data_IF_743274934394
#
_entry.id   IF_743274934394
#
_cell.length_a   1.000
_cell.length_b   1.000
_cell.length_c   1.000
_cell.angle_alpha   90.00
_cell.angle_beta   90.00
_cell.angle_gamma   90.00
#
_symmetry.space_group_name_H-M   'P 1'
#
loop_
_entity.id
_entity.type
_entity.pdbx_description
1 polymer ?
#
# COMPACT_ATOMS: atom_id res chain seq x y z
N UNK A 1 27.62 12.59 38.38
CA UNK A 1 26.07 13.38 38.01
C UNK A 1 26.21 13.66 36.53
N UNK A 2 25.06 14.19 35.83
CA UNK A 2 23.81 12.81 34.83
C UNK A 2 24.38 13.08 33.68
N UNK A 3 23.59 12.15 32.85
CA UNK A 3 22.96 11.86 31.18
C UNK A 3 22.52 13.28 30.57
N UNK A 4 23.28 13.56 29.54
CA UNK A 4 22.63 14.68 28.56
C UNK A 4 22.09 13.61 27.40
N UNK A 5 20.72 13.57 27.20
CA UNK A 5 20.29 12.56 26.54
C UNK A 5 20.24 13.50 24.82
N UNK A 6 20.97 12.53 24.16
CA UNK A 6 20.79 12.46 22.55
C UNK A 6 19.39 12.14 22.21
N UNK A 7 18.51 13.45 22.32
CA UNK A 7 17.55 12.97 21.51
C UNK A 7 17.07 14.25 20.65
N UNK A 8 17.79 14.90 19.62
CA UNK A 8 18.22 15.32 19.03
C UNK A 8 17.71 15.46 17.22
N UNK A 9 18.22 13.80 17.20
CA UNK A 9 18.44 13.18 15.75
C UNK A 9 17.07 12.25 15.45
N UNK A 10 16.56 11.32 16.47
CA UNK A 10 15.94 10.79 16.49
C UNK A 10 14.42 11.23 16.13
N UNK A 11 13.74 12.22 16.75
CA UNK A 11 12.76 12.78 16.16
C UNK A 11 12.48 12.87 14.34
N UNK A 12 13.65 13.70 14.13
CA UNK A 12 13.60 13.54 12.16
C UNK A 12 13.33 12.56 11.75
N UNK A 13 13.90 11.40 12.17
CA UNK A 13 14.37 10.36 11.54
C UNK A 13 13.53 9.63 11.40
N UNK A 14 12.20 9.32 12.98
CA UNK A 14 10.81 9.23 12.68
C UNK A 14 9.94 9.34 11.86
N UNK A 15 10.09 11.11 12.07
CA UNK A 15 9.27 11.50 10.50
C UNK A 15 9.52 11.07 8.81
N UNK A 16 10.47 10.93 9.18
CA UNK A 16 10.85 10.41 8.08
C UNK A 16 10.17 9.25 7.24
N UNK A 17 10.42 8.31 8.49
CA UNK A 17 10.00 7.21 8.26
C UNK A 17 8.71 7.11 8.54
N UNK A 18 8.14 7.87 9.29
CA UNK A 18 6.58 7.80 9.33
C UNK A 18 5.99 8.48 7.73
N UNK A 19 6.58 9.45 7.20
CA UNK A 19 6.57 9.87 5.89
C UNK A 19 6.51 8.89 4.69
N UNK A 20 7.78 7.82 4.80
CA UNK A 20 7.63 6.84 4.17
C UNK A 20 7.00 6.09 3.90
N UNK A 21 6.37 5.21 5.00
CA UNK A 21 4.97 4.29 5.21
C UNK A 21 4.15 4.89 4.94
N UNK A 22 3.73 6.19 4.66
CA UNK A 22 2.22 6.93 4.13
C UNK A 22 2.15 6.95 2.90
N UNK A 23 3.49 7.89 2.13
CA UNK A 23 3.89 6.96 1.10
C UNK A 23 3.97 5.59 0.33
N UNK A 24 3.86 4.77 1.00
CA UNK A 24 3.90 3.44 0.40
C UNK A 24 2.39 3.11 0.90
N UNK A 25 1.78 3.37 1.61
CA UNK A 25 0.26 3.59 2.01
C UNK A 25 -0.28 4.06 0.66
N UNK A 26 -0.03 4.99 0.31
CA UNK A 26 -0.60 5.62 -0.54
C UNK A 26 -0.41 5.25 -2.09
N UNK A 27 0.71 4.78 -2.26
CA UNK A 27 1.10 3.92 -3.69
C UNK A 27 0.56 2.69 -3.68
N UNK A 28 0.30 1.93 -2.31
CA UNK A 28 -0.43 0.40 -2.21
C UNK A 28 -2.02 0.87 -2.79
N UNK A 29 -2.18 1.78 -2.01
CA UNK A 29 -4.00 2.15 -2.54
C UNK A 29 -4.02 2.89 -4.22
N UNK A 30 -3.34 3.25 -5.01
CA UNK A 30 -3.19 3.48 -6.46
C UNK A 30 -2.84 2.27 -7.19
N UNK A 31 -2.18 1.50 -6.70
CA UNK A 31 -1.76 0.43 -7.35
C UNK A 31 -3.46 -0.21 -7.44
N UNK A 32 -3.70 -0.57 -6.17
CA UNK A 32 -5.20 -0.81 -6.52
C UNK A 32 -5.90 -0.44 -6.66
N UNK A 33 -6.28 0.53 -7.01
CA UNK A 33 -7.21 1.62 -8.24
C UNK A 33 -6.95 1.23 -9.53
N UNK A 34 -5.22 1.09 -10.20
CA UNK A 34 -5.29 0.54 -11.03
C UNK A 34 -5.23 -0.67 -12.12
N UNK A 35 -5.23 -1.27 -10.75
CA UNK A 35 -5.76 -3.17 -10.81
C UNK A 35 -6.92 -3.36 -11.04
N UNK A 36 -7.82 -2.69 -10.42
CA UNK A 36 -9.52 -2.70 -10.73
C UNK A 36 -9.68 -1.95 -11.43
N UNK A 37 -9.24 -0.86 -12.00
CA UNK A 37 -9.29 -0.32 -13.12
C UNK A 37 -8.93 -1.60 -14.52
N UNK A 38 -8.14 -2.28 -14.40
CA UNK A 38 -7.63 -2.51 -15.61
C UNK A 38 -8.49 -4.28 -15.82
N UNK A 39 -8.90 -4.60 -14.58
CA UNK A 39 -9.61 -5.73 -14.39
C UNK A 39 -11.68 -5.29 -14.47
N UNK A 40 -11.52 -3.89 -14.96
CA UNK A 40 -12.98 -3.46 -15.59
C UNK A 40 -12.91 -3.47 -16.95
N UNK A 41 -11.86 -2.83 -17.65
CA UNK A 41 -11.89 -3.06 -18.63
C UNK A 41 -11.92 -4.36 -19.25
N UNK A 42 -10.72 -5.67 -18.68
CA UNK A 42 -11.39 -6.86 -19.34
C UNK A 42 -12.12 -7.14 -18.98
N UNK A 43 -13.40 -6.93 -17.86
CA UNK A 43 -14.95 -7.59 -17.87
C UNK A 43 -15.45 -6.81 -19.05
N UNK A 44 -15.95 -5.45 -19.45
CA UNK A 44 -16.35 -4.80 -20.09
C UNK A 44 -16.05 -5.75 -21.54
N UNK A 45 -14.59 -6.03 -21.72
CA UNK A 45 -14.06 -6.81 -23.17
C UNK A 45 -14.59 -8.47 -22.73
N UNK A 46 -15.53 -8.64 -21.90
CA UNK A 46 -15.70 -10.09 -21.36
C UNK A 46 -15.18 -10.94 -21.33
N UNK A 47 -13.73 -10.77 -20.89
CA UNK A 47 -12.78 -11.83 -20.54
C UNK A 47 -12.12 -12.06 -19.00
N UNK A 48 -13.29 -11.91 -18.50
CA UNK A 48 -13.30 -12.11 -17.14
C UNK A 48 -12.45 -13.49 -16.41
N UNK A 49 -12.48 -14.98 -17.78
CA UNK A 49 -11.57 -15.93 -17.08
C UNK A 49 -10.70 -16.60 -17.96
N UNK A 50 -9.99 -15.04 -18.26
CA UNK A 50 -8.74 -15.43 -18.81
C UNK A 50 -7.11 -15.24 -17.66
N UNK A 51 -6.84 -16.16 -17.97
CA UNK A 51 -5.43 -15.90 -16.88
C UNK A 51 -4.79 -14.97 -16.88
N UNK A 52 -5.17 -13.84 -17.31
CA UNK A 52 -4.43 -12.41 -16.90
C UNK A 52 -5.78 -11.80 -16.07
N UNK A 53 -6.90 -12.20 -15.83
CA UNK A 53 -7.94 -12.16 -15.13
C UNK A 53 -7.86 -12.89 -13.44
N UNK A 54 -7.33 -13.51 -13.99
CA UNK A 54 -7.18 -14.59 -12.49
C UNK A 54 -5.88 -13.76 -12.03
N UNK A 55 -5.07 -13.48 -12.72
CA UNK A 55 -3.55 -13.00 -12.10
C UNK A 55 -3.63 -11.49 -11.11
N UNK A 56 -4.49 -10.67 -12.26
CA UNK A 56 -4.83 -9.18 -11.37
C UNK A 56 -6.04 -9.72 -10.49
N UNK A 57 -6.78 -10.78 -10.25
CA UNK A 57 -7.93 -10.72 -8.98
C UNK A 57 -6.85 -11.11 -7.97
N UNK A 58 -5.89 -12.00 -8.29
CA UNK A 58 -5.05 -12.13 -6.87
C UNK A 58 -4.21 -11.38 -6.51
N UNK A 59 -3.35 -10.61 -7.50
CA UNK A 59 -3.12 -9.56 -7.09
C UNK A 59 -3.87 -8.51 -6.40
N UNK A 60 -4.78 -7.99 -6.82
CA UNK A 60 -5.96 -7.02 -6.01
C UNK A 60 -5.98 -7.58 -4.78
N UNK A 61 -6.20 -9.18 -4.43
CA UNK A 61 -6.16 -9.87 -3.15
C UNK A 61 -5.17 -9.42 -2.17
N UNK A 62 -4.10 -9.52 -2.53
CA UNK A 62 -2.97 -9.17 -1.66
C UNK A 62 -2.99 -7.79 -1.19
N UNK A 63 -2.89 -6.69 -2.45
CA UNK A 63 -3.17 -5.08 -2.38
C UNK A 63 -3.99 -4.89 -1.46
N UNK A 64 -5.37 -5.46 -0.98
CA UNK A 64 -6.51 -5.17 -0.33
C UNK A 64 -5.95 -5.74 1.17
N UNK A 65 -5.39 -6.69 1.13
CA UNK A 65 -5.03 -7.17 2.49
C UNK A 65 -4.12 -6.31 2.72
N UNK A 66 -2.60 -6.18 2.18
CA UNK A 66 -1.97 -4.65 2.56
C UNK A 66 -2.30 -3.38 3.24
N UNK A 67 -3.59 -3.44 2.26
CA UNK A 67 -4.34 -1.74 2.16
C UNK A 67 -5.21 -2.33 3.93
N UNK A 68 -5.69 -3.24 3.87
CA UNK A 68 -5.96 -3.35 5.37
C UNK A 68 -4.98 -3.16 6.79
N UNK A 69 -4.17 -4.24 6.63
CA UNK A 69 -2.97 -4.14 7.46
C UNK A 69 -2.51 -2.93 7.40
N UNK A 70 -2.38 -2.43 6.55
CA UNK A 70 -1.89 -0.59 6.71
C UNK A 70 -2.73 0.58 7.55
N UNK A 71 -4.28 -0.23 7.67
CA UNK A 71 -5.26 0.83 8.15
C UNK A 71 -5.34 -0.22 9.25
N UNK A 72 -4.87 -0.91 9.64
CA UNK A 72 -4.83 -1.22 11.47
C UNK A 72 -3.92 -1.18 12.01
N UNK A 73 -2.87 -0.41 10.99
CA UNK A 73 -1.62 0.49 12.27
C UNK A 73 -1.96 1.56 12.25
N UNK A 74 -2.95 2.21 11.53
CA UNK A 74 -3.26 3.95 11.87
C UNK A 74 -2.78 4.58 10.23
N UNK A 75 -2.18 3.49 9.20
CA UNK A 75 -1.70 4.23 7.99
C UNK A 75 -2.94 4.65 6.71
#
# INVERSE_FOLDING_TARGET
MPNEASTGSDAGADAARLAAYEAFAAGTRAELADVTARMDELKAAGKVKSATYRQLFATRATLKDIDRRLRERGL
#
